data_IF_246649420342
#
_entry.id   IF_246649420342
#
_cell.length_a   1.000
_cell.length_b   1.000
_cell.length_c   1.000
_cell.angle_alpha   90.00
_cell.angle_beta   90.00
_cell.angle_gamma   90.00
#
_symmetry.space_group_name_H-M   'P 1'
#
loop_
_entity.id
_entity.type
_entity.pdbx_description
1 polymer ?
#
# COMPACT_ATOMS: atom_id res chain seq x y z
N UNK A 1 -5.92 0.10 33.67
CA UNK A 1 -5.06 -0.65 33.87
C UNK A 1 -5.09 -1.67 32.41
N UNK A 2 -3.70 -1.46 32.23
CA UNK A 2 -3.24 -1.93 30.82
C UNK A 2 -3.57 -3.51 30.93
N UNK A 3 -4.06 -3.62 29.47
CA UNK A 3 -4.57 -5.59 29.87
C UNK A 3 -3.23 -5.92 28.70
N UNK A 4 -1.56 -6.04 29.74
CA UNK A 4 -1.01 -7.13 29.19
C UNK A 4 -1.10 -8.10 27.73
N UNK A 5 -2.58 -8.55 28.47
CA UNK A 5 -2.47 -9.82 27.36
C UNK A 5 -2.78 -9.16 25.68
N UNK A 6 -4.19 -7.68 26.00
CA UNK A 6 -4.05 -7.69 24.69
C UNK A 6 -2.81 -6.88 24.01
N UNK A 7 -2.11 -6.72 24.53
CA UNK A 7 -0.57 -5.90 23.84
C UNK A 7 0.27 -7.10 23.18
N UNK A 8 0.27 -8.47 24.52
CA UNK A 8 0.67 -9.75 23.33
C UNK A 8 0.02 -10.38 22.51
N UNK A 9 -1.28 -9.83 22.41
CA UNK A 9 -2.03 -10.54 21.38
C UNK A 9 -2.11 -9.57 20.05
N UNK A 10 -2.17 -8.54 20.07
CA UNK A 10 -1.51 -7.71 18.96
C UNK A 10 -0.37 -7.78 18.29
N UNK A 11 0.46 -8.37 19.15
CA UNK A 11 1.88 -8.08 18.55
C UNK A 11 2.11 -9.31 17.72
N UNK A 12 1.55 -10.61 18.36
CA UNK A 12 1.27 -12.25 17.69
C UNK A 12 0.33 -12.40 16.13
N UNK A 13 -0.66 -11.34 16.46
CA UNK A 13 -1.46 -10.85 15.16
C UNK A 13 -0.89 -10.18 14.30
N UNK A 14 -0.07 -8.95 14.48
CA UNK A 14 0.74 -8.29 13.65
C UNK A 14 1.80 -9.13 12.98
N UNK A 15 2.50 -10.03 13.60
CA UNK A 15 3.61 -11.17 13.18
C UNK A 15 2.76 -11.95 12.09
N UNK A 16 1.59 -12.73 12.24
CA UNK A 16 1.15 -13.32 11.74
C UNK A 16 0.55 -12.66 10.50
N UNK A 17 -0.13 -11.45 10.36
CA UNK A 17 -0.34 -10.82 9.31
C UNK A 17 1.03 -10.27 8.66
N UNK A 18 1.80 -9.97 8.97
CA UNK A 18 3.01 -9.93 8.04
C UNK A 18 3.75 -11.00 7.34
N UNK A 19 3.39 -12.65 7.59
CA UNK A 19 3.98 -13.48 7.12
C UNK A 19 2.83 -14.03 6.23
N UNK A 20 1.37 -13.82 6.63
CA UNK A 20 0.28 -13.99 6.03
C UNK A 20 0.37 -13.33 4.52
N UNK A 21 0.63 -12.18 4.44
CA UNK A 21 0.59 -10.95 3.42
C UNK A 21 1.80 -11.31 2.55
N UNK A 22 3.02 -11.44 3.40
CA UNK A 22 4.16 -11.84 2.52
C UNK A 22 4.20 -12.83 1.95
N UNK A 23 3.41 -14.18 2.42
CA UNK A 23 3.68 -14.89 0.95
C UNK A 23 2.44 -14.56 0.02
N UNK A 24 1.46 -13.80 0.04
CA UNK A 24 0.64 -13.29 -0.85
C UNK A 24 1.36 -12.81 -1.71
N UNK A 25 2.25 -12.15 -1.71
CA UNK A 25 2.96 -11.51 -2.80
C UNK A 25 3.73 -12.03 -3.95
N UNK A 26 4.04 -13.61 -3.48
CA UNK A 26 5.28 -13.91 -4.02
C UNK A 26 4.65 -15.01 -5.17
N UNK A 27 3.42 -15.34 -5.38
CA UNK A 27 3.18 -15.91 -6.53
C UNK A 27 3.28 -14.87 -7.78
N UNK A 28 2.85 -14.00 -7.77
CA UNK A 28 2.80 -12.65 -8.70
C UNK A 28 4.47 -12.52 -9.46
N UNK A 29 5.45 -12.62 -8.39
CA UNK A 29 6.91 -12.27 -8.06
C UNK A 29 7.45 -13.29 -8.97
N UNK A 30 7.00 -15.19 -8.50
CA UNK A 30 7.72 -16.36 -9.05
C UNK A 30 6.93 -16.66 -10.50
N UNK A 31 5.48 -15.88 -11.17
CA UNK A 31 4.80 -16.06 -12.20
C UNK A 31 5.44 -15.13 -13.59
N UNK A 32 5.90 -14.05 -13.08
CA UNK A 32 6.60 -13.27 -13.70
C UNK A 32 8.11 -13.92 -14.07
N UNK A 33 8.64 -14.27 -12.94
CA UNK A 33 9.87 -14.81 -13.02
C UNK A 33 9.92 -16.13 -14.49
N UNK A 34 8.31 -16.73 -13.85
CA UNK A 34 8.54 -18.23 -14.41
C UNK A 34 8.10 -18.23 -16.14
N UNK A 35 7.71 -17.14 -16.16
CA UNK A 35 6.67 -16.46 -17.60
C UNK A 35 7.72 -15.78 -18.66
N UNK A 36 8.53 -15.34 -18.08
CA UNK A 36 9.36 -14.06 -18.52
C UNK A 36 8.73 -12.81 -19.48
N UNK A 37 7.38 -12.53 -18.84
CA UNK A 37 6.41 -11.87 -19.57
C UNK A 37 5.56 -11.59 -18.45
N UNK A 38 5.19 -10.15 -18.26
CA UNK A 38 4.14 -9.46 -17.65
C UNK A 38 2.86 -9.41 -18.02
N UNK A 39 2.40 -10.20 -19.36
CA UNK A 39 1.59 -10.00 -19.99
C UNK A 39 0.29 -10.30 -19.27
N UNK A 40 -0.92 -9.61 -18.78
CA UNK A 40 -1.89 -9.74 -18.17
C UNK A 40 -1.77 -9.13 -16.38
N UNK A 41 -0.69 -8.43 -16.21
CA UNK A 41 -0.28 -7.56 -14.97
C UNK A 41 -0.74 -6.41 -14.96
N UNK A 42 -2.00 -6.12 -14.24
CA UNK A 42 -2.16 -4.51 -13.86
C UNK A 42 -0.89 -3.67 -13.91
N UNK A 43 -0.42 -2.84 -14.57
CA UNK A 43 0.86 -1.94 -14.11
C UNK A 43 0.12 -0.86 -13.39
N UNK A 44 -1.71 -0.32 -13.30
CA UNK A 44 -2.54 0.12 -13.05
C UNK A 44 -2.30 0.13 -11.25
N UNK A 45 -2.57 -1.11 -10.94
CA UNK A 45 -2.69 -1.74 -9.82
C UNK A 45 -1.20 -1.99 -9.11
N UNK A 46 -0.06 -2.07 -9.95
CA UNK A 46 1.84 -1.94 -9.15
C UNK A 46 1.60 -0.49 -8.94
N UNK A 47 1.27 0.76 -9.76
CA UNK A 47 1.46 2.06 -9.57
C UNK A 47 0.59 2.35 -8.31
N UNK A 48 -0.74 2.00 -8.42
CA UNK A 48 -1.16 2.43 -6.95
C UNK A 48 -0.99 1.52 -5.81
N UNK A 49 -0.09 0.45 -5.80
CA UNK A 49 0.63 -0.34 -4.51
C UNK A 49 2.00 0.69 -4.51
N UNK A 50 2.60 0.87 -5.63
CA UNK A 50 4.11 1.75 -5.23
C UNK A 50 3.41 3.06 -4.09
N UNK A 51 2.39 3.65 -4.94
CA UNK A 51 2.45 5.20 -4.16
C UNK A 51 1.65 5.12 -2.62
N UNK A 52 0.74 4.11 -2.85
CA UNK A 52 -0.18 3.49 -1.13
C UNK A 52 1.38 2.92 -0.48
N UNK A 53 2.30 2.00 -0.30
CA UNK A 53 2.98 1.71 0.14
C UNK A 53 4.20 2.76 0.52
N UNK A 54 4.76 3.64 -0.28
CA UNK A 54 5.59 4.93 -0.22
C UNK A 54 4.76 5.39 0.66
N UNK A 55 3.44 6.13 0.82
CA UNK A 55 3.22 6.88 2.21
C UNK A 55 2.81 5.98 3.19
N UNK A 56 2.96 4.75 3.22
CA UNK A 56 2.87 4.16 4.22
C UNK A 56 3.69 4.16 5.37
N UNK A 57 5.05 3.60 4.31
CA UNK A 57 6.75 3.32 4.70
C UNK A 57 6.73 4.47 5.18
N UNK A 58 6.67 5.85 4.53
CA UNK A 58 6.99 7.17 5.43
C UNK A 58 6.01 7.39 6.80
N UNK A 59 4.50 6.90 6.64
CA UNK A 59 4.04 7.44 7.83
C UNK A 59 4.73 6.36 8.75
N UNK A 60 4.44 5.10 8.59
CA UNK A 60 5.16 4.00 9.73
C UNK A 60 6.36 4.18 10.15
N UNK A 61 7.33 4.57 9.27
CA UNK A 61 8.96 5.21 9.29
C UNK A 61 9.20 6.03 10.36
N UNK A 62 8.24 7.40 9.69
CA UNK A 62 8.51 8.81 10.42
C UNK A 62 7.37 8.79 11.91
N UNK A 63 6.57 8.34 11.88
CA UNK A 63 5.40 8.59 13.04
C UNK A 63 7.10 7.27 14.05
N UNK A 64 7.20 6.20 14.01
CA UNK A 64 8.13 5.56 14.30
C UNK A 64 9.46 5.71 15.25
N UNK A 65 10.19 6.14 13.88
CA UNK A 65 11.36 6.56 14.22
C UNK A 65 11.55 7.82 14.78
N UNK A 66 10.58 9.13 14.86
CA UNK A 66 10.88 10.67 14.88
C UNK A 66 10.50 10.43 16.37
N UNK A 67 11.53 10.86 17.66
CA UNK A 67 11.21 11.33 18.71
C UNK A 67 9.94 12.58 18.82
N UNK A 68 10.86 13.69 17.81
CA UNK A 68 9.68 14.80 17.75
C UNK A 68 7.91 14.62 17.38
N UNK A 69 7.99 13.77 16.69
CA UNK A 69 6.87 12.86 16.11
C UNK A 69 5.96 12.29 17.02
N UNK A 70 6.99 11.85 18.12
CA UNK A 70 5.75 10.70 19.08
C UNK A 70 5.36 11.94 20.20
N UNK A 71 6.52 12.73 20.33
CA UNK A 71 6.33 13.84 21.71
C UNK A 71 5.11 14.72 21.20
N UNK A 72 4.92 15.44 19.62
CA UNK A 72 3.68 16.10 19.05
C UNK A 72 2.31 14.88 19.28
N UNK A 73 2.33 13.50 18.99
CA UNK A 73 1.37 12.73 18.77
C UNK A 73 0.80 12.91 20.30
N UNK A 74 1.86 12.37 21.54
CA UNK A 74 1.52 12.54 22.70
C UNK A 74 0.91 13.83 24.15
N UNK A 75 1.33 14.89 22.57
CA UNK A 75 0.50 16.21 23.04
C UNK A 75 -0.47 16.50 22.42
N UNK A 76 -1.35 15.73 21.95
CA UNK A 76 -2.42 15.73 21.10
C UNK A 76 -3.59 14.71 21.67
N UNK A 77 -2.60 13.25 22.36
CA UNK A 77 -3.28 12.13 22.65
C UNK A 77 -2.71 11.85 24.11
N UNK A 78 -2.94 12.39 25.52
CA UNK A 78 -1.78 12.08 26.60
C UNK A 78 -2.37 10.73 26.73
N UNK A 79 -3.30 9.96 26.66
CA UNK A 79 -4.06 8.89 27.04
C UNK A 79 -3.57 7.63 25.70
N UNK A 80 -3.11 8.42 24.86
CA UNK A 80 -3.10 7.33 23.02
C UNK A 80 -2.12 6.41 23.58
N UNK A 81 -2.30 5.30 22.78
CA UNK A 81 -0.80 4.76 22.61
C UNK A 81 -0.38 5.49 20.98
N UNK A 82 0.96 4.61 20.63
CA UNK A 82 1.44 5.08 19.04
C UNK A 82 0.66 4.18 18.32
N UNK A 83 -0.45 4.15 17.51
CA UNK A 83 -0.70 3.63 16.49
C UNK A 83 -0.14 2.97 15.21
N UNK A 84 1.36 3.03 15.62
CA UNK A 84 2.04 1.99 14.79
C UNK A 84 3.21 1.63 15.73
N UNK A 85 3.12 0.04 15.02
CA UNK A 85 3.84 -1.11 15.65
C UNK A 85 5.13 -1.33 14.88
N UNK A 86 6.08 -1.96 15.03
CA UNK A 86 7.31 -2.47 14.39
C UNK A 86 7.00 -3.56 13.15
N UNK A 87 6.17 -4.29 13.60
CA UNK A 87 5.92 -5.44 12.67
C UNK A 87 4.84 -4.69 11.35
N UNK A 88 4.39 -3.22 11.72
CA UNK A 88 3.89 -2.53 10.31
C UNK A 88 5.12 -1.68 9.81
N UNK A 89 6.09 -1.26 10.10
CA UNK A 89 6.84 -0.42 9.68
C UNK A 89 8.10 -2.24 8.80
N UNK A 90 8.25 -2.87 9.24
CA UNK A 90 8.62 -4.30 8.43
C UNK A 90 7.69 -4.27 7.37
N UNK A 91 6.39 -4.62 7.11
CA UNK A 91 5.39 -5.03 6.28
C UNK A 91 5.59 -4.21 5.54
N UNK A 92 5.26 -2.93 6.05
CA UNK A 92 5.51 -0.93 4.83
C UNK A 92 6.65 -1.32 4.07
N UNK A 93 7.81 -1.79 4.69
CA UNK A 93 8.83 -1.71 3.65
C UNK A 93 9.11 -3.21 2.78
N UNK A 94 9.09 -4.26 3.62
CA UNK A 94 8.85 -5.65 2.87
C UNK A 94 8.07 -5.40 2.09
N UNK A 95 6.29 -4.76 1.89
CA UNK A 95 5.78 -4.51 0.74
C UNK A 95 5.94 -3.84 -0.36
N UNK A 96 6.55 -2.34 0.22
CA UNK A 96 7.75 -1.60 -1.26
C UNK A 96 8.45 -2.12 -2.03
N UNK A 97 9.85 -3.09 -1.51
CA UNK A 97 10.20 -3.40 -1.80
C UNK A 97 9.68 -4.52 -2.70
N UNK A 98 9.49 -5.20 -2.75
CA UNK A 98 8.62 -6.85 -3.49
C UNK A 98 7.66 -5.57 -4.44
N UNK A 99 7.24 -4.60 -4.38
CA UNK A 99 6.47 -3.53 -5.50
C UNK A 99 7.73 -2.96 -6.59
N UNK A 100 8.79 -2.89 -5.74
CA UNK A 100 10.02 -2.17 -6.80
C UNK A 100 10.41 -3.30 -7.47
N UNK A 101 10.43 -4.61 -6.53
CA UNK A 101 11.27 -5.65 -7.15
C UNK A 101 10.22 -5.85 -8.87
N UNK A 102 8.64 -5.71 -8.39
CA UNK A 102 7.51 -5.81 -9.39
C UNK A 102 7.64 -4.94 -10.19
N UNK A 103 8.23 -3.71 -9.91
CA UNK A 103 8.65 -2.79 -10.95
C UNK A 103 9.70 -2.93 -12.05
N UNK A 104 10.86 -2.78 -11.42
CA UNK A 104 12.12 -3.73 -12.30
C UNK A 104 11.62 -5.24 -13.33
N UNK A 105 11.07 -5.60 -12.64
CA UNK A 105 10.27 -7.00 -13.87
C UNK A 105 9.35 -6.52 -15.10
N UNK A 106 8.48 -5.34 -14.76
CA UNK A 106 8.11 -4.79 -15.82
C UNK A 106 8.49 -4.04 -16.94
N UNK A 107 9.96 -3.58 -16.30
CA UNK A 107 10.56 -2.95 -16.96
C UNK A 107 12.06 -4.31 -18.04
N UNK A 108 11.74 -5.04 -17.76
CA UNK A 108 12.94 -6.33 -17.97
C UNK A 108 12.11 -7.03 -18.83
N UNK A 109 11.06 -7.71 -18.97
CA UNK A 109 10.15 -8.43 -19.08
C UNK A 109 9.55 -8.62 -20.28
N UNK A 110 8.77 -9.23 -20.99
CA UNK A 110 8.08 -8.73 -21.66
C UNK A 110 6.82 -8.45 -21.29
N UNK A 111 6.32 -7.35 -21.95
CA UNK A 111 5.06 -6.70 -21.92
C UNK A 111 4.19 -6.13 -22.83
N UNK A 112 4.01 -6.39 -23.95
CA UNK A 112 3.98 -6.05 -25.13
C UNK A 112 2.97 -4.26 -25.19
N UNK A 113 2.20 -4.13 -25.60
CA UNK A 113 1.73 -2.85 -25.36
C UNK A 113 0.88 -2.12 -24.19
N UNK A 114 1.20 -3.28 -23.45
CA UNK A 114 0.49 -2.75 -21.70
C UNK A 114 1.62 -1.58 -21.37
N UNK A 115 0.26 -0.45 -20.85
CA UNK A 115 0.94 1.28 -20.43
C UNK A 115 0.23 1.17 -19.02
N UNK A 116 0.21 2.44 -18.44
CA UNK A 116 -0.61 2.72 -17.34
C UNK A 116 -1.52 3.96 -18.25
N UNK A 117 -2.23 3.35 -17.78
CA UNK A 117 -3.50 4.46 -18.09
C UNK A 117 -3.50 5.82 -17.57
N UNK A 118 -4.32 6.81 -18.50
CA UNK A 118 -4.06 7.77 -18.52
C UNK A 118 -5.10 8.45 -17.20
N UNK A 119 -5.99 7.27 -16.69
CA UNK A 119 -6.86 7.98 -15.20
C UNK A 119 -5.56 7.31 -14.44
N UNK A 120 -4.91 6.49 -14.62
CA UNK A 120 -4.22 6.23 -13.08
C UNK A 120 -3.07 7.03 -13.10
N UNK A 121 -2.43 7.63 -14.45
CA UNK A 121 -1.36 8.84 -14.25
C UNK A 121 -1.83 10.07 -13.81
N UNK A 122 -3.67 10.51 -14.37
CA UNK A 122 -3.67 11.43 -13.45
C UNK A 122 -3.79 12.05 -11.78
N UNK A 123 -4.56 10.90 -12.01
CA UNK A 123 -4.81 10.42 -9.91
C UNK A 123 -3.07 10.23 -9.44
N UNK A 124 -2.54 9.59 -9.48
CA UNK A 124 -1.25 9.45 -8.85
C UNK A 124 -0.94 11.11 -8.85
N UNK A 125 -0.66 11.54 -10.52
CA UNK A 125 -0.22 13.05 -10.32
C UNK A 125 -1.23 14.13 -9.69
N UNK A 126 -2.35 14.07 -8.92
CA UNK A 126 -2.41 14.93 -8.53
C UNK A 126 -2.87 14.83 -6.76
N UNK A 127 -2.51 12.92 -6.37
CA UNK A 127 -1.72 12.86 -4.94
C UNK A 127 -0.32 13.33 -4.82
N UNK A 128 0.32 13.17 -6.02
CA UNK A 128 2.11 13.79 -5.97
C UNK A 128 2.05 15.35 -5.54
N UNK A 129 1.19 16.02 -6.70
CA UNK A 129 0.98 17.07 -6.44
C UNK A 129 0.50 18.24 -4.57
N UNK A 130 -0.19 17.20 -4.09
CA UNK A 130 -1.23 17.66 -2.92
C UNK A 130 0.11 16.80 -2.17
N UNK A 131 0.72 15.78 -2.15
CA UNK A 131 1.49 15.57 -0.70
C UNK A 131 2.72 16.39 -0.64
N UNK A 132 3.30 17.15 -2.22
CA UNK A 132 4.49 17.96 -2.49
C UNK A 132 4.19 19.25 -1.85
N UNK A 133 2.58 19.61 -1.64
CA UNK A 133 2.31 20.82 -1.32
C UNK A 133 1.99 20.92 -0.17
N UNK A 134 1.11 19.77 0.48
CA UNK A 134 1.43 20.05 1.90
C UNK A 134 2.60 20.00 3.02
N UNK A 135 4.23 18.88 2.20
CA UNK A 135 4.97 19.20 2.42
C UNK A 135 5.54 20.52 2.20
N UNK A 136 5.20 21.19 1.56
CA UNK A 136 5.86 22.79 1.51
C UNK A 136 5.19 23.20 2.45
N UNK A 137 4.24 23.51 2.42
CA UNK A 137 3.41 23.99 3.95
C UNK A 137 3.87 23.68 5.26
N UNK A 138 4.19 22.56 5.40
CA UNK A 138 5.22 21.84 6.65
C UNK A 138 6.28 22.30 6.57
N UNK A 139 7.15 22.74 5.73
CA UNK A 139 8.98 23.63 5.53
C UNK A 139 8.45 24.98 5.60
N UNK A 140 7.44 25.54 5.20
CA UNK A 140 7.29 27.07 6.05
C UNK A 140 6.68 26.85 7.13
N UNK A 141 6.24 26.36 7.88
CA UNK A 141 5.93 25.79 9.60
C UNK A 141 4.13 26.38 9.80
N UNK A 142 3.34 26.18 8.35
CA UNK A 142 2.25 26.73 8.11
C UNK A 142 1.45 25.38 8.70
N UNK A 143 1.76 24.48 8.98
CA UNK A 143 1.33 22.93 9.57
C UNK A 143 2.48 21.87 10.14
N UNK A 144 2.19 21.40 10.55
CA UNK A 144 3.00 20.46 11.48
C UNK A 144 3.60 19.02 10.42
N UNK A 145 4.79 18.53 10.65
CA UNK A 145 5.46 16.90 10.19
C UNK A 145 3.84 15.92 10.23
N UNK A 146 3.16 16.38 11.82
CA UNK A 146 3.16 15.14 12.31
C UNK A 146 1.13 15.27 11.56
N UNK A 147 0.71 16.15 11.39
CA UNK A 147 -0.33 16.50 10.57
C UNK A 147 -0.11 15.96 9.01
N UNK A 148 1.13 15.92 8.14
CA UNK A 148 1.72 15.58 7.06
C UNK A 148 1.59 13.95 7.06
N UNK A 149 2.23 13.36 8.28
CA UNK A 149 2.21 11.74 7.89
C UNK A 149 0.63 11.60 8.25
N UNK A 150 -0.43 12.19 8.95
CA UNK A 150 -1.87 11.56 8.74
C UNK A 150 -2.59 11.51 7.19
N UNK A 151 -1.72 12.98 6.96
CA UNK A 151 -2.38 13.16 5.31
C UNK A 151 -1.77 11.63 4.25
N UNK A 152 -0.73 11.19 4.59
CA UNK A 152 0.07 10.00 4.05
C UNK A 152 -0.56 8.70 4.48
N UNK A 153 -1.39 8.65 5.39
CA UNK A 153 -1.99 7.31 6.17
C UNK A 153 -3.42 7.74 5.47
N UNK A 154 -3.77 8.49 4.90
CA UNK A 154 -5.34 8.99 4.36
C UNK A 154 -5.10 8.85 2.91
N UNK A 155 -4.10 9.15 2.46
CA UNK A 155 -3.59 8.82 0.52
C UNK A 155 -3.58 7.39 0.96
N UNK A 156 -2.82 6.65 1.56
CA UNK A 156 -2.60 4.79 1.46
C UNK A 156 -4.28 4.70 1.36
N UNK A 157 -5.31 5.31 2.27
CA UNK A 157 -6.63 4.39 2.47
C UNK A 157 -7.43 4.53 1.12
N UNK A 158 -7.20 6.21 0.58
CA UNK A 158 -7.50 6.23 -0.69
C UNK A 158 -7.12 5.49 -1.81
N UNK A 159 -5.88 5.49 -1.82
CA UNK A 159 -5.27 4.48 -3.15
C UNK A 159 -5.55 3.04 -2.76
N UNK A 160 -6.44 2.98 -1.84
CA UNK A 160 -6.10 1.13 -1.58
C UNK A 160 -7.78 1.04 -2.08
N UNK A 161 -8.52 1.89 -1.63
CA UNK A 161 -9.90 2.14 -1.84
C UNK A 161 -9.80 2.26 -3.75
N UNK A 162 -9.51 3.07 -4.57
CA UNK A 162 -9.59 3.41 -5.96
C UNK A 162 -9.15 1.78 -6.43
N UNK A 163 -7.95 1.43 -5.97
CA UNK A 163 -7.40 -0.02 -6.80
C UNK A 163 -8.53 -1.24 -6.68
N UNK A 164 -9.55 -1.04 -5.32
CA UNK A 164 -10.63 -2.51 -5.18
C UNK A 164 -11.39 -2.19 -6.18
N UNK A 165 -12.32 -0.94 -6.08
CA UNK A 165 -13.35 -0.79 -7.25
C UNK A 165 -13.18 -1.19 -8.27
N UNK A 166 -12.44 -1.31 -9.33
CA UNK A 166 -12.49 -1.79 -10.50
C UNK A 166 -11.99 -3.45 -10.88
N UNK A 167 -11.15 -3.93 -9.35
CA UNK A 167 -10.30 -5.37 -9.05
C UNK A 167 -12.55 -6.17 -8.86
N UNK A 168 -12.68 -5.39 -7.80
CA UNK A 168 -14.38 -6.23 -7.32
C UNK A 168 -14.89 -6.78 -8.94
N UNK A 169 -14.99 -5.27 -9.60
CA UNK A 169 -16.07 -5.24 -10.85
C UNK A 169 -15.27 -6.35 -12.16
N UNK A 170 -13.95 -6.25 -12.29
CA UNK A 170 -13.34 -6.85 -12.78
C UNK A 170 -13.53 -9.00 -12.60
N UNK A 171 -13.31 -9.22 -11.39
CA UNK A 171 -13.63 -10.11 -10.71
C UNK A 171 -15.27 -10.90 -11.07
N UNK A 172 -15.95 -9.72 -10.72
CA UNK A 172 -17.80 -10.58 -10.90
C UNK A 172 -17.45 -10.62 -12.25
N UNK A 173 -17.45 -9.66 -13.51
CA UNK A 173 -17.46 -10.71 -14.72
C UNK A 173 -16.58 -12.24 -14.88
N UNK A 174 -15.89 -11.93 -14.43
CA UNK A 174 -14.79 -13.55 -14.77
C UNK A 174 -15.84 -14.02 -14.11
N UNK A 175 -16.15 -14.20 -12.78
CA UNK A 175 -17.16 -15.34 -12.41
C UNK A 175 -18.21 -15.78 -12.97
N UNK A 176 -19.16 -14.42 -13.83
CA UNK A 176 -19.82 -14.24 -14.40
C UNK A 176 -19.39 -15.16 -15.57
N UNK A 177 -18.71 -15.20 -16.65
CA UNK A 177 -18.33 -15.74 -17.76
C UNK A 177 -17.92 -17.11 -17.43
N UNK A 178 -17.42 -17.27 -16.62
CA UNK A 178 -17.21 -18.96 -15.73
C UNK A 178 -18.48 -19.82 -15.40
N UNK A 179 -19.02 -19.09 -15.04
CA UNK A 179 -20.63 -19.59 -15.01
C UNK A 179 -21.38 -20.05 -16.68
N UNK A 180 -21.59 -18.94 -17.77
CA UNK A 180 -21.95 -19.20 -18.77
C UNK A 180 -20.86 -20.23 -19.33
N UNK A 181 -19.53 -20.19 -19.55
CA UNK A 181 -19.26 -21.50 -19.77
C UNK A 181 -19.13 -22.59 -19.50
N UNK A 182 -19.23 -23.12 -18.05
CA UNK A 182 -20.00 -24.40 -17.22
C UNK A 182 -21.00 -24.96 -17.66
N UNK A 183 -22.17 -23.61 -18.23
CA UNK A 183 -23.58 -24.05 -18.14
C UNK A 183 -23.66 -24.35 -19.52
N UNK A 184 -22.62 -24.31 -20.83
CA UNK A 184 -22.72 -24.71 -21.90
C UNK A 184 -22.44 -26.06 -22.17
N UNK A 185 -21.46 -26.92 -21.16
CA UNK A 185 -20.72 -28.30 -20.43
C UNK A 185 -21.54 -28.94 -20.29
N UNK A 186 -22.69 -29.05 -20.26
CA UNK A 186 -23.53 -29.73 -19.39
C UNK A 186 -24.89 -29.75 -19.96
#
# INVERSE_FOLDING_TARGET
MRFLWLDVLQNILGWCYFVSWTLSFYPQVWLNWRRKSVIGFSFDLLTFNIVGYVAYSVYNLGLYCSPAMKYQYFSLNPDGVLPVMLNDVFFALHALLVCCFLLIQTLIYERGDQRVSNTCRAIVGLVAIYCVGFAMACGQNLTTWLAFLYQLSYVKVLVTFLKYVPQVSLEFVLINNLYWITSQMC
#
